data_IF_042771347978
#
_entry.id   IF_042771347978
#
_cell.length_a   1.000
_cell.length_b   1.000
_cell.length_c   1.000
_cell.angle_alpha   90.00
_cell.angle_beta   90.00
_cell.angle_gamma   90.00
#
_symmetry.space_group_name_H-M   'P 1'
#
loop_
_entity.id
_entity.type
_entity.pdbx_description
1 polymer ?
#
# COMPACT_ATOMS: atom_id res chain seq x y z
N UNK A 1 31.73 -75.23 15.92
CA UNK A 1 31.07 -74.49 14.35
C UNK A 1 30.49 -73.81 15.05
N UNK A 2 29.07 -74.71 15.67
CA UNK A 2 27.70 -73.60 15.37
C UNK A 2 27.55 -72.45 16.05
N UNK A 3 28.50 -72.97 17.75
CA UNK A 3 28.56 -71.50 18.58
C UNK A 3 29.37 -70.26 17.94
N UNK A 4 30.12 -70.74 17.61
CA UNK A 4 31.10 -69.57 16.85
C UNK A 4 30.61 -68.86 15.37
N UNK A 5 29.54 -69.11 14.69
CA UNK A 5 28.82 -68.83 13.57
C UNK A 5 27.87 -68.20 14.33
N UNK A 6 27.25 -68.34 15.31
CA UNK A 6 25.89 -67.78 16.47
C UNK A 6 26.01 -66.36 16.83
N UNK A 7 27.74 -66.28 17.39
CA UNK A 7 28.86 -65.54 17.98
C UNK A 7 28.84 -63.99 16.82
N UNK A 8 29.17 -64.57 15.86
CA UNK A 8 29.64 -63.69 14.67
C UNK A 8 28.57 -62.82 14.13
N UNK A 9 27.60 -64.05 13.83
CA UNK A 9 26.27 -63.02 13.21
C UNK A 9 25.19 -62.15 14.41
N UNK A 10 25.89 -62.44 16.06
CA UNK A 10 25.42 -61.53 16.36
C UNK A 10 26.16 -60.36 16.59
N UNK A 11 27.32 -60.19 16.53
CA UNK A 11 28.23 -58.67 16.39
C UNK A 11 27.83 -58.25 15.17
N UNK A 12 27.75 -59.11 14.21
CA UNK A 12 27.40 -58.42 12.63
C UNK A 12 25.80 -57.85 12.96
N UNK A 13 24.58 -58.39 13.32
CA UNK A 13 22.92 -57.60 13.45
C UNK A 13 23.28 -56.21 14.47
N UNK A 14 23.94 -56.48 15.70
CA UNK A 14 24.38 -55.05 16.65
C UNK A 14 25.51 -54.07 15.44
N UNK A 15 25.94 -54.23 14.51
CA UNK A 15 26.64 -53.49 13.96
C UNK A 15 25.82 -53.02 12.72
N UNK A 16 24.73 -53.47 12.33
CA UNK A 16 23.96 -53.06 11.46
C UNK A 16 23.04 -52.12 11.97
N UNK A 17 22.20 -52.37 13.52
CA UNK A 17 21.48 -52.29 14.10
C UNK A 17 22.04 -50.51 14.62
N UNK A 18 22.92 -50.92 15.11
CA UNK A 18 23.83 -49.46 15.51
C UNK A 18 24.06 -48.38 13.70
N UNK A 19 24.28 -48.69 12.77
CA UNK A 19 24.27 -47.99 11.79
C UNK A 19 22.80 -47.54 11.11
N UNK A 20 21.87 -48.55 11.39
CA UNK A 20 20.75 -48.06 11.03
C UNK A 20 20.45 -46.64 11.99
N UNK A 21 20.28 -46.86 13.94
CA UNK A 21 19.73 -45.64 14.47
C UNK A 21 20.56 -44.54 14.03
N UNK A 22 22.27 -44.86 14.06
CA UNK A 22 22.87 -43.53 13.81
C UNK A 22 22.40 -42.60 11.95
N UNK A 23 22.17 -43.80 11.05
CA UNK A 23 21.37 -43.23 10.04
C UNK A 23 19.91 -42.58 9.97
N UNK A 24 18.98 -42.92 10.83
CA UNK A 24 17.49 -42.40 11.26
C UNK A 24 17.40 -41.24 11.84
N UNK A 25 18.70 -41.06 13.45
CA UNK A 25 18.96 -39.81 13.69
C UNK A 25 19.27 -38.79 13.37
N UNK A 26 20.65 -38.80 12.22
CA UNK A 26 20.60 -37.94 11.51
C UNK A 26 19.59 -37.55 10.54
N UNK A 27 18.85 -38.72 9.52
CA UNK A 27 17.76 -38.10 8.95
C UNK A 27 16.68 -37.47 9.70
N UNK A 28 16.37 -37.58 10.57
CA UNK A 28 15.50 -36.49 12.14
C UNK A 28 16.16 -35.47 12.26
N UNK A 29 17.34 -35.24 12.11
CA UNK A 29 18.20 -33.89 12.73
C UNK A 29 18.39 -32.95 11.48
N UNK A 30 18.17 -33.79 10.40
CA UNK A 30 18.19 -32.67 9.07
C UNK A 30 17.07 -31.35 8.81
N UNK A 31 15.86 -31.69 9.40
CA UNK A 31 14.57 -31.19 9.10
C UNK A 31 14.50 -29.97 10.09
N UNK A 32 15.47 -29.99 11.00
CA UNK A 32 15.63 -28.45 11.40
C UNK A 32 15.87 -26.97 10.95
N UNK A 33 16.54 -27.50 10.01
CA UNK A 33 17.08 -26.45 8.99
C UNK A 33 15.93 -25.34 8.67
N UNK A 34 15.05 -25.87 7.77
CA UNK A 34 13.81 -25.46 7.43
C UNK A 34 13.09 -24.61 7.97
N UNK A 35 12.87 -25.14 9.15
CA UNK A 35 11.90 -24.28 10.68
C UNK A 35 12.38 -23.62 11.23
N UNK A 36 14.18 -23.22 10.98
CA UNK A 36 14.76 -21.78 11.47
C UNK A 36 14.88 -20.94 10.60
N UNK A 37 14.49 -20.92 9.36
CA UNK A 37 14.38 -20.12 8.61
C UNK A 37 13.17 -19.83 8.47
N UNK A 38 12.36 -19.90 8.60
CA UNK A 38 10.66 -19.73 9.03
C UNK A 38 10.68 -19.07 10.09
N UNK A 39 11.15 -19.50 11.15
CA UNK A 39 11.22 -18.62 12.48
C UNK A 39 11.62 -17.02 12.45
N UNK A 40 12.65 -17.12 11.76
CA UNK A 40 13.67 -15.89 12.11
C UNK A 40 13.01 -14.62 10.77
N UNK A 41 12.33 -15.05 9.56
CA UNK A 41 11.90 -14.15 9.05
C UNK A 41 10.50 -13.91 9.57
N UNK A 42 9.70 -14.80 10.36
CA UNK A 42 8.65 -13.84 11.25
C UNK A 42 9.26 -12.72 12.64
N UNK A 43 10.42 -13.03 13.05
CA UNK A 43 11.09 -11.88 14.00
C UNK A 43 11.30 -11.14 13.31
N UNK A 44 11.89 -10.94 11.49
CA UNK A 44 12.44 -10.06 11.07
C UNK A 44 11.24 -8.75 10.87
N UNK A 45 9.98 -9.69 10.23
CA UNK A 45 9.02 -8.96 10.19
C UNK A 45 8.32 -7.69 11.59
N UNK A 46 8.26 -9.38 12.50
CA UNK A 46 7.40 -8.05 13.84
C UNK A 46 8.70 -7.17 14.02
N UNK A 47 10.16 -7.36 14.08
CA UNK A 47 11.08 -5.89 14.52
C UNK A 47 10.64 -4.98 13.25
N UNK A 48 10.40 -5.01 12.22
CA UNK A 48 10.17 -3.95 11.28
C UNK A 48 9.09 -3.50 11.12
N UNK A 49 7.89 -3.96 11.57
CA UNK A 49 6.38 -3.42 11.92
C UNK A 49 6.82 -2.67 13.10
N UNK A 50 7.38 -3.03 14.09
CA UNK A 50 8.21 -2.10 15.55
C UNK A 50 9.45 -1.29 15.31
N UNK A 51 9.99 -0.84 14.20
CA UNK A 51 10.74 -0.25 13.66
C UNK A 51 9.63 1.20 13.46
N UNK A 52 8.58 0.70 12.46
CA UNK A 52 8.00 1.65 11.45
C UNK A 52 7.09 2.21 12.63
N UNK A 53 6.32 1.67 13.68
CA UNK A 53 5.44 2.49 14.82
C UNK A 53 6.16 3.46 15.82
N UNK A 54 7.37 2.47 15.82
CA UNK A 54 8.32 3.72 16.94
C UNK A 54 8.45 4.88 16.05
N UNK A 55 8.89 4.82 14.95
CA UNK A 55 9.24 6.24 13.82
C UNK A 55 8.06 6.97 13.87
N UNK A 56 6.74 6.43 13.62
CA UNK A 56 5.67 6.97 13.38
C UNK A 56 5.07 8.05 14.81
N UNK A 57 4.93 6.99 15.75
CA UNK A 57 5.47 7.62 17.37
C UNK A 57 5.67 8.63 17.28
N UNK A 58 7.32 8.89 16.97
CA UNK A 58 7.81 10.41 16.95
C UNK A 58 7.87 11.45 16.25
N UNK A 59 7.49 10.66 15.07
CA UNK A 59 6.35 12.04 13.49
C UNK A 59 5.40 12.40 14.99
N UNK A 60 4.80 11.44 15.42
CA UNK A 60 3.58 11.53 15.54
C UNK A 60 3.61 13.48 17.03
N UNK A 61 4.87 12.97 18.06
CA UNK A 61 4.90 13.59 18.77
C UNK A 61 6.15 14.68 18.65
N UNK A 62 6.52 15.28 17.39
CA UNK A 62 7.09 16.16 16.82
C UNK A 62 6.33 17.13 16.10
N UNK A 63 5.70 16.38 15.48
CA UNK A 63 3.59 17.29 14.74
C UNK A 63 3.03 17.78 16.10
N UNK A 64 3.08 17.38 16.96
CA UNK A 64 2.26 17.98 18.11
C UNK A 64 3.60 19.34 19.06
N UNK A 65 4.52 19.26 19.07
CA UNK A 65 5.27 20.03 19.42
C UNK A 65 6.02 20.94 18.70
N UNK A 66 5.47 21.03 17.27
CA UNK A 66 5.25 21.95 16.33
C UNK A 66 4.14 22.98 16.39
N UNK A 67 2.92 21.86 16.63
CA UNK A 67 1.46 22.57 16.59
C UNK A 67 1.35 23.59 18.15
N UNK A 68 1.58 22.92 19.00
CA UNK A 68 2.16 24.18 20.17
C UNK A 68 2.88 25.11 20.21
N UNK A 69 4.03 25.22 19.95
CA UNK A 69 5.16 26.17 19.28
C UNK A 69 4.57 26.97 18.57
N UNK A 70 3.61 26.85 17.24
CA UNK A 70 2.75 27.85 16.32
C UNK A 70 1.91 28.32 17.08
N UNK A 71 0.87 27.60 18.18
CA UNK A 71 -0.30 28.09 19.11
C UNK A 71 0.34 28.71 20.47
N UNK A 72 1.59 29.13 20.46
CA UNK A 72 2.32 30.06 21.32
C UNK A 72 3.11 31.14 20.53
N UNK A 73 3.35 31.46 19.74
CA UNK A 73 3.65 32.17 18.71
C UNK A 73 2.58 32.58 18.18
N UNK A 74 1.51 32.54 18.02
CA UNK A 74 -0.13 33.21 17.52
C UNK A 74 -0.36 33.62 19.02
N UNK A 75 -0.06 33.51 20.24
CA UNK A 75 -0.85 33.85 21.00
C UNK A 75 -0.29 35.46 21.52
N UNK A 76 0.12 36.34 20.66
CA UNK A 76 0.43 37.79 20.61
C UNK A 76 -0.75 38.71 19.92
N UNK A 77 -1.93 38.88 20.70
CA UNK A 77 -2.21 39.95 20.73
C UNK A 77 -3.82 39.77 21.00
N UNK A 78 -4.66 40.20 22.20
CA UNK A 78 -5.65 40.74 22.02
C UNK A 78 -5.94 42.36 21.90
N UNK A 79 -7.05 42.22 21.01
CA UNK A 79 -7.76 43.98 20.82
C UNK A 79 -7.74 44.49 19.65
N UNK A 80 -8.67 45.15 19.04
CA UNK A 80 -10.11 44.98 18.74
C UNK A 80 -10.65 45.45 17.46
N UNK A 81 -12.10 45.49 16.89
CA UNK A 81 -12.75 45.14 16.22
C UNK A 81 -13.42 45.46 14.80
N UNK A 82 -12.94 45.06 13.96
CA UNK A 82 -13.71 45.49 12.56
C UNK A 82 -14.67 43.98 12.12
N UNK A 83 -15.90 44.04 11.30
CA UNK A 83 -16.79 42.98 10.45
C UNK A 83 -16.05 42.97 9.10
N UNK A 84 -15.85 41.51 8.99
CA UNK A 84 -16.12 40.84 7.96
C UNK A 84 -16.29 39.15 8.19
N UNK A 85 -17.65 38.84 8.33
CA UNK A 85 -17.72 37.41 7.81
C UNK A 85 -17.79 37.05 6.50
N UNK A 86 -17.02 36.22 6.30
CA UNK A 86 -17.49 35.18 5.11
C UNK A 86 -16.49 33.95 5.13
N UNK A 87 -17.23 32.97 6.41
CA UNK A 87 -17.29 31.62 6.05
C UNK A 87 -15.95 31.27 6.30
N UNK A 88 -14.62 31.05 7.26
CA UNK A 88 -14.34 29.29 7.50
C UNK A 88 -14.99 28.32 7.21
N UNK A 89 -15.68 27.14 6.43
CA UNK A 89 -16.48 26.11 7.05
C UNK A 89 -16.13 25.40 7.57
N UNK A 90 -16.78 24.76 8.88
CA UNK A 90 -16.34 23.81 9.42
C UNK A 90 -15.95 22.12 9.06
N UNK A 91 -15.41 21.74 9.11
CA UNK A 91 -14.38 20.59 9.06
C UNK A 91 -15.64 19.68 9.82
N UNK A 92 -16.95 19.04 9.04
CA UNK A 92 -17.55 18.05 9.66
C UNK A 92 -17.19 16.95 9.50
N UNK A 93 -17.57 15.89 10.62
CA UNK A 93 -16.76 14.72 10.68
C UNK A 93 -17.45 13.77 8.77
N UNK A 94 -16.76 12.70 8.63
CA UNK A 94 -16.62 12.06 7.26
C UNK A 94 -17.57 11.05 7.53
N UNK A 95 -18.96 11.23 7.81
CA UNK A 95 -20.26 10.48 7.66
C UNK A 95 -21.24 10.69 6.57
N UNK A 96 -20.84 10.12 5.53
CA UNK A 96 -21.85 10.63 4.52
C UNK A 96 -21.22 11.07 3.30
N UNK A 97 -20.21 10.45 2.53
CA UNK A 97 -20.02 10.50 1.26
C UNK A 97 -21.40 10.83 0.01
N UNK A 98 -21.74 12.53 -0.56
CA UNK A 98 -22.74 12.54 -1.07
C UNK A 98 -22.38 11.85 -2.77
N UNK A 99 -23.80 11.83 -3.00
CA UNK A 99 -23.22 11.10 -4.62
C UNK A 99 -22.57 11.55 -5.37
N UNK A 100 -21.10 10.86 -6.32
CA UNK A 100 -20.92 11.58 -7.20
C UNK A 100 -21.35 12.52 -8.33
N UNK A 101 -22.40 12.65 -8.17
CA UNK A 101 -22.80 13.32 -9.20
C UNK A 101 -22.92 14.92 -9.24
N UNK A 102 -22.41 15.21 -10.16
CA UNK A 102 -22.61 16.87 -10.52
C UNK A 102 -22.00 17.78 -9.86
N UNK A 103 -20.59 17.53 -9.13
CA UNK A 103 -19.46 18.49 -8.70
C UNK A 103 -18.58 18.88 -9.93
N UNK A 104 -18.43 19.18 -11.10
CA UNK A 104 -18.14 19.58 -12.22
C UNK A 104 -17.37 21.21 -11.25
N UNK A 105 -16.33 21.02 -10.96
CA UNK A 105 -15.55 22.16 -10.64
C UNK A 105 -15.67 23.15 -11.70
N UNK A 106 -16.05 24.64 -11.49
CA UNK A 106 -16.76 25.77 -11.68
C UNK A 106 -15.47 26.29 -13.32
N UNK A 107 -13.96 25.67 -12.95
CA UNK A 107 -12.97 26.37 -13.87
C UNK A 107 -12.75 25.45 -14.97
N UNK A 108 -14.17 24.24 -15.29
CA UNK A 108 -14.26 23.20 -16.38
C UNK A 108 -13.00 22.27 -16.19
N UNK A 109 -12.44 22.17 -15.20
CA UNK A 109 -11.54 20.73 -14.70
C UNK A 109 -12.32 19.44 -14.24
N UNK A 110 -12.06 18.18 -14.35
CA UNK A 110 -12.43 17.09 -14.57
C UNK A 110 -11.53 16.42 -12.97
N UNK A 111 -12.65 15.79 -12.05
CA UNK A 111 -11.92 15.55 -11.39
C UNK A 111 -10.86 14.00 -11.02
N UNK A 112 -9.71 14.09 -11.88
CA UNK A 112 -8.88 12.95 -11.94
C UNK A 112 -8.71 11.59 -11.25
N UNK A 113 -9.13 12.63 -9.78
CA UNK A 113 -8.76 11.14 -8.24
C UNK A 113 -10.18 10.34 -8.68
N UNK A 114 -11.46 10.61 -9.70
CA UNK A 114 -12.59 9.20 -9.84
C UNK A 114 -11.80 8.34 -10.28
N UNK A 115 -10.56 8.18 -11.18
CA UNK A 115 -10.27 7.21 -11.94
C UNK A 115 -9.54 6.76 -10.59
N UNK A 116 -9.91 5.19 -10.91
CA UNK A 116 -8.94 4.40 -9.57
C UNK A 116 -7.72 4.03 -10.16
N UNK A 117 -6.61 3.98 -9.19
CA UNK A 117 -5.79 3.95 -9.08
C UNK A 117 -4.65 5.29 -9.33
N UNK A 118 -5.57 6.57 -9.29
CA UNK A 118 -5.10 8.13 -9.62
C UNK A 118 -5.52 8.69 -7.98
N UNK A 119 -4.38 9.11 -6.73
CA UNK A 119 -4.45 9.25 -5.57
C UNK A 119 -4.39 10.68 -6.20
N UNK A 120 -5.21 11.44 -5.07
CA UNK A 120 -5.39 13.30 -4.99
C UNK A 120 -4.14 13.62 -5.45
N UNK A 121 -2.67 13.15 -5.20
CA UNK A 121 -1.63 14.02 -5.06
C UNK A 121 -1.50 13.84 -6.38
N UNK A 122 -1.48 12.39 -7.31
CA UNK A 122 -1.33 12.38 -8.62
C UNK A 122 -2.00 13.13 -9.24
N UNK A 123 -3.19 13.34 -8.84
CA UNK A 123 -4.17 14.75 -9.50
C UNK A 123 -3.82 15.61 -10.05
N UNK A 124 -2.80 15.72 -8.52
CA UNK A 124 -2.20 17.41 -8.30
C UNK A 124 -1.02 17.28 -9.80
N UNK A 125 -0.38 16.28 -9.85
CA UNK A 125 1.05 16.09 -10.78
C UNK A 125 0.68 15.95 -12.09
N UNK A 126 -0.74 15.55 -12.11
CA UNK A 126 -1.53 15.64 -13.68
C UNK A 126 -1.96 16.62 -14.23
N UNK A 127 -2.20 17.67 -13.16
CA UNK A 127 -2.70 18.86 -13.43
C UNK A 127 -1.30 19.69 -13.48
N UNK A 128 -0.57 19.35 -12.52
CA UNK A 128 1.10 20.38 -12.98
C UNK A 128 1.54 19.83 -14.37
N UNK A 129 1.28 18.78 -14.79
CA UNK A 129 1.51 18.26 -16.41
C UNK A 129 0.37 18.61 -17.24
N UNK A 130 -0.19 19.31 -17.21
CA UNK A 130 -1.43 19.99 -18.08
C UNK A 130 -2.45 19.03 -18.52
N UNK A 131 -2.49 18.00 -17.65
CA UNK A 131 -3.47 17.37 -17.76
C UNK A 131 -4.50 17.61 -16.84
N UNK A 132 -6.04 17.87 -17.07
CA UNK A 132 -6.90 18.54 -17.04
C UNK A 132 -8.35 17.81 -16.56
N UNK A 133 -8.58 17.28 -17.72
CA UNK A 133 -9.89 16.74 -18.20
C UNK A 133 -9.59 15.05 -18.73
N UNK A 134 -11.15 14.43 -18.47
CA UNK A 134 -10.77 13.14 -18.62
C UNK A 134 -10.93 12.92 -20.35
N UNK A 135 -11.22 13.58 -21.19
CA UNK A 135 -10.91 13.60 -22.68
C UNK A 135 -9.19 13.34 -23.24
N UNK A 136 -8.60 14.23 -22.30
CA UNK A 136 -7.00 13.78 -22.39
C UNK A 136 -6.61 12.91 -22.14
N UNK A 137 -7.19 12.58 -20.62
CA UNK A 137 -6.59 10.92 -20.26
C UNK A 137 -7.09 9.94 -21.44
N UNK A 138 -8.27 9.64 -22.09
CA UNK A 138 -9.13 8.78 -22.53
C UNK A 138 -8.29 9.16 -24.01
N UNK A 139 -7.50 10.08 -24.45
CA UNK A 139 -6.97 9.86 -25.77
C UNK A 139 -5.42 10.01 -25.75
N UNK A 140 -4.81 9.66 -24.29
CA UNK A 140 -3.64 9.19 -24.29
C UNK A 140 -2.75 8.06 -25.33
N UNK A 141 -1.83 8.00 -25.86
CA UNK A 141 -1.29 6.58 -26.47
C UNK A 141 0.01 5.76 -26.07
N UNK A 142 0.19 4.83 -26.27
CA UNK A 142 1.13 3.68 -25.62
C UNK A 142 2.38 4.86 -25.08
N UNK A 143 2.94 5.73 -25.81
CA UNK A 143 4.06 6.65 -25.40
C UNK A 143 3.99 8.20 -24.62
N UNK A 144 2.16 8.45 -24.75
CA UNK A 144 2.29 9.35 -23.74
C UNK A 144 1.75 8.44 -22.41
N UNK A 145 1.64 7.62 -22.60
CA UNK A 145 1.13 6.21 -21.03
C UNK A 145 2.26 6.63 -20.82
N UNK A 146 3.79 5.90 -21.38
CA UNK A 146 4.91 5.75 -20.67
C UNK A 146 5.82 7.29 -20.05
N UNK A 147 5.61 8.34 -21.13
CA UNK A 147 6.12 9.75 -21.00
C UNK A 147 5.32 10.42 -19.72
N UNK A 148 4.06 10.03 -19.24
CA UNK A 148 3.33 10.27 -18.01
C UNK A 148 3.80 9.22 -16.48
N UNK A 149 3.89 8.12 -16.97
CA UNK A 149 4.23 6.98 -16.05
C UNK A 149 5.99 7.48 -15.59
N UNK A 150 6.92 7.86 -16.37
CA UNK A 150 7.78 8.27 -16.34
C UNK A 150 7.63 9.94 -15.21
N UNK A 151 6.99 10.70 -15.60
CA UNK A 151 6.86 11.63 -15.28
C UNK A 151 6.01 11.31 -13.14
N UNK A 152 5.11 10.86 -13.91
CA UNK A 152 4.65 10.57 -12.15
C UNK A 152 5.53 9.49 -11.25
N UNK A 153 6.34 8.38 -11.44
CA UNK A 153 7.84 7.77 -11.39
C UNK A 153 6.97 6.34 -11.08
N UNK A 154 5.82 6.61 -11.97
CA UNK A 154 5.25 4.81 -11.78
C UNK A 154 6.17 4.18 -12.54
N UNK A 155 6.02 2.61 -12.49
CA UNK A 155 6.32 1.56 -13.51
C UNK A 155 5.90 1.83 -14.42
N UNK A 156 6.46 1.14 -15.78
CA UNK A 156 6.33 0.79 -17.01
C UNK A 156 4.82 0.18 -17.36
N UNK A 157 3.38 0.69 -17.80
CA UNK A 157 2.37 -0.50 -17.98
C UNK A 157 1.40 0.07 -16.42
N UNK A 158 1.80 0.75 -15.74
CA UNK A 158 0.92 1.14 -14.33
C UNK A 158 -0.80 1.55 -14.89
N UNK A 159 -0.30 2.71 -16.18
CA UNK A 159 -1.60 3.41 -16.65
C UNK A 159 -2.13 2.12 -17.34
N UNK A 160 -1.55 1.45 -18.52
CA UNK A 160 -2.45 0.63 -18.87
C UNK A 160 -2.80 -0.75 -18.15
N UNK A 161 -1.94 -1.22 -16.76
CA UNK A 161 -2.76 -2.29 -16.17
C UNK A 161 -4.03 -1.86 -15.79
N UNK A 162 -3.93 -0.32 -15.11
CA UNK A 162 -4.98 0.20 -14.44
C UNK A 162 -6.25 0.45 -15.12
N UNK A 163 -5.97 0.35 -16.27
CA UNK A 163 -7.08 0.59 -17.20
C UNK A 163 -7.64 1.95 -17.65
N UNK A 164 -6.89 3.08 -16.87
CA UNK A 164 -6.70 4.87 -16.93
C UNK A 164 -8.11 5.46 -18.17
N UNK A 165 -7.36 4.86 -19.07
CA UNK A 165 -7.96 5.19 -20.47
C UNK A 165 -9.45 4.70 -20.66
N UNK A 166 -9.84 3.69 -19.94
CA UNK A 166 -11.02 2.76 -20.20
C UNK A 166 -11.81 4.04 -18.96
N UNK A 167 -11.36 3.74 -18.03
CA UNK A 167 -11.71 4.53 -16.61
C UNK A 167 -12.54 5.90 -17.04
N UNK A 168 -11.35 6.64 -17.14
CA UNK A 168 -11.40 7.86 -18.09
C UNK A 168 -12.46 8.04 -19.29
N UNK A 169 -12.68 7.65 -20.08
CA UNK A 169 -13.65 7.51 -21.41
C UNK A 169 -15.53 7.34 -20.52
N UNK A 170 -14.98 6.58 -19.65
CA UNK A 170 -16.82 6.46 -18.63
C UNK A 170 -17.01 7.23 -18.23
N UNK A 171 -16.18 8.34 -17.62
CA UNK A 171 -16.63 9.18 -16.52
C UNK A 171 -16.30 10.62 -17.42
N UNK A 172 -15.82 10.50 -18.51
CA UNK A 172 -15.93 11.88 -19.51
C UNK A 172 -17.36 11.60 -20.22
N UNK A 173 -17.82 10.88 -20.07
CA UNK A 173 -19.16 10.38 -20.72
C UNK A 173 -20.34 10.67 -19.61
N UNK A 174 -20.05 10.41 -18.05
CA UNK A 174 -20.89 11.02 -17.18
C UNK A 174 -21.69 9.85 -16.05
N UNK A 175 -20.80 8.27 -16.87
CA UNK A 175 -21.31 6.80 -17.13
C UNK A 175 -20.49 6.71 -15.60
N UNK A 176 -20.34 7.94 -14.05
CA UNK A 176 -19.78 7.13 -12.67
C UNK A 176 -20.59 5.90 -12.37
N UNK A 177 -21.92 5.33 -12.61
CA UNK A 177 -22.20 4.06 -12.28
C UNK A 177 -21.89 3.06 -13.00
N UNK A 178 -21.60 2.87 -13.90
CA UNK A 178 -21.16 2.27 -14.82
C UNK A 178 -19.81 1.91 -14.44
N UNK A 179 -18.74 2.98 -14.43
CA UNK A 179 -17.38 3.15 -14.03
C UNK A 179 -17.13 2.28 -12.25
N UNK A 180 -18.42 2.80 -11.58
CA UNK A 180 -18.09 1.83 -10.38
C UNK A 180 -18.94 0.62 -10.47
N UNK A 181 -19.75 -0.05 -11.63
CA UNK A 181 -19.75 -1.14 -11.29
C UNK A 181 -18.66 -2.12 -12.10
N UNK A 182 -17.92 -1.76 -12.91
CA UNK A 182 -16.72 -1.75 -13.46
C UNK A 182 -15.26 -2.08 -12.99
N UNK A 183 -15.40 -1.20 -12.19
CA UNK A 183 -14.33 -0.93 -11.43
C UNK A 183 -14.03 -0.53 -10.19
N UNK A 184 -15.67 -0.23 -9.06
CA UNK A 184 -15.57 0.42 -7.60
C UNK A 184 -15.30 -0.99 -6.68
N UNK A 185 -15.34 -1.83 -7.07
CA UNK A 185 -14.81 -3.12 -6.27
C UNK A 185 -13.88 -3.51 -5.69
N UNK A 186 -12.68 -3.05 -5.93
CA UNK A 186 -11.30 -2.81 -5.16
C UNK A 186 -11.22 -1.97 -3.87
N UNK A 187 -12.08 -1.42 -3.94
CA UNK A 187 -12.20 -0.12 -2.70
C UNK A 187 -12.99 -0.96 -1.29
N UNK A 188 -12.83 -2.63 -0.99
CA UNK A 188 -13.55 -2.79 -0.11
C UNK A 188 -12.49 -3.08 0.70
N UNK A 189 -11.61 -2.08 1.65
CA UNK A 189 -11.43 -2.90 3.03
C UNK A 189 -11.68 -3.90 3.47
N UNK A 190 -10.34 -4.70 3.95
CA UNK A 190 -10.12 -5.44 4.56
C UNK A 190 -8.66 -4.90 5.60
#
# INVERSE_FOLDING_TARGET
MAVMIITTNLWAMLGITLVVGIAFGLFISNAGKHKRRWRAERRAREAAEQERDTLTRERDKAIADRDTRIAALEGVAPERPAPSAATRRPIMPLTGAPPLADARPEDGRDRLSAIIGVDPQDEIRLNEAGYYRYDQIARLDRRDERALEDRLGYPAGTIANGKWRDQARMLAKGDTDGHLAAYGVSHRVV
#
